data_IF_246254317592
#
_entry.id   IF_246254317592
#
_cell.length_a   1.000
_cell.length_b   1.000
_cell.length_c   1.000
_cell.angle_alpha   90.00
_cell.angle_beta   90.00
_cell.angle_gamma   90.00
#
_symmetry.space_group_name_H-M   'P 1'
#
loop_
_entity.id
_entity.type
_entity.pdbx_description
1 polymer ?
#
# COMPACT_ATOMS: atom_id res chain seq x y z
N UNK A 1 -29.92 48.09 20.39
CA UNK A 1 -28.72 47.04 20.47
C UNK A 1 -27.68 47.94 19.36
N UNK A 2 -26.48 48.06 20.13
CA UNK A 2 -25.25 48.51 19.91
C UNK A 2 -24.67 47.94 18.49
N UNK A 3 -24.82 49.09 17.20
CA UNK A 3 -24.91 49.03 15.97
C UNK A 3 -22.66 48.72 15.99
N UNK A 4 -21.84 49.18 17.35
CA UNK A 4 -20.87 49.14 17.26
C UNK A 4 -20.06 47.65 17.64
N UNK A 5 -21.10 46.55 18.41
CA UNK A 5 -20.53 45.02 18.65
C UNK A 5 -21.23 44.09 17.29
N UNK A 6 -22.21 44.61 16.73
CA UNK A 6 -22.27 43.53 15.19
C UNK A 6 -21.41 43.73 14.42
N UNK A 7 -20.73 45.23 14.42
CA UNK A 7 -19.79 45.22 13.01
C UNK A 7 -18.56 44.63 13.70
N UNK A 8 -17.93 44.82 15.22
CA UNK A 8 -16.93 44.34 15.82
C UNK A 8 -16.92 42.43 15.80
N UNK A 9 -18.07 42.26 16.19
CA UNK A 9 -18.47 40.36 15.51
C UNK A 9 -17.98 39.91 14.53
N UNK A 10 -18.26 41.01 13.12
CA UNK A 10 -18.58 40.53 12.24
C UNK A 10 -17.28 40.83 11.69
N UNK A 11 -16.54 41.72 12.09
CA UNK A 11 -14.97 41.70 11.22
C UNK A 11 -14.38 40.84 12.51
N UNK A 12 -14.23 40.25 13.42
CA UNK A 12 -13.98 39.28 14.01
C UNK A 12 -14.18 37.69 13.33
N UNK A 13 -15.22 37.69 12.94
CA UNK A 13 -15.49 36.41 12.31
C UNK A 13 -15.24 36.20 10.96
N UNK A 14 -14.89 37.37 9.89
CA UNK A 14 -14.19 37.59 8.76
C UNK A 14 -12.56 37.49 8.58
N UNK A 15 -11.78 38.11 10.20
CA UNK A 15 -11.00 37.47 10.64
C UNK A 15 -10.31 35.93 10.47
N UNK A 16 -11.13 35.33 11.48
CA UNK A 16 -10.65 34.07 11.75
C UNK A 16 -11.20 33.03 11.00
N UNK A 17 -11.95 32.88 9.51
CA UNK A 17 -12.13 32.67 8.67
C UNK A 17 -10.74 32.40 7.66
N UNK A 18 -9.96 33.64 8.10
CA UNK A 18 -8.87 33.63 6.99
C UNK A 18 -7.75 33.29 7.56
N UNK A 19 -7.36 32.34 8.90
CA UNK A 19 -6.30 32.17 9.38
C UNK A 19 -5.75 30.91 9.18
N UNK A 20 -6.22 30.27 8.47
CA UNK A 20 -6.20 28.13 7.77
C UNK A 20 -6.19 28.82 6.29
N UNK A 21 -4.61 28.67 6.00
CA UNK A 21 -4.61 28.24 4.96
C UNK A 21 -5.53 27.52 3.91
N UNK A 22 -6.08 26.81 2.76
CA UNK A 22 -6.48 25.69 1.83
C UNK A 22 -5.73 24.70 2.37
N UNK A 23 -5.91 23.77 2.89
CA UNK A 23 -4.99 22.37 2.65
C UNK A 23 -5.15 21.89 1.44
N UNK A 24 -3.81 21.28 0.47
CA UNK A 24 -3.81 20.67 -0.77
C UNK A 24 -3.13 19.49 -0.90
N UNK A 25 -3.40 18.53 -1.38
CA UNK A 25 -3.02 17.71 -1.88
C UNK A 25 -1.69 17.29 -2.55
N UNK A 26 -0.97 16.22 -3.05
CA UNK A 26 -0.26 16.11 -4.20
C UNK A 26 -0.18 16.84 -5.45
N UNK A 27 1.08 17.29 -5.33
CA UNK A 27 1.24 17.65 -7.10
C UNK A 27 0.42 19.29 -6.97
N UNK A 28 -0.81 19.58 -6.22
CA UNK A 28 -1.70 20.58 -6.17
C UNK A 28 -0.22 22.18 -6.41
N UNK A 29 -0.86 22.77 -6.70
CA UNK A 29 0.10 24.36 -6.72
C UNK A 29 0.11 25.03 -5.20
N UNK A 30 0.69 25.34 -4.89
CA UNK A 30 0.83 25.55 -2.90
C UNK A 30 1.75 27.28 -3.07
N UNK A 31 1.69 27.75 -1.97
CA UNK A 31 2.71 29.49 -1.95
C UNK A 31 2.95 29.25 -0.58
N UNK A 32 2.76 28.61 0.40
CA UNK A 32 3.42 28.16 2.32
C UNK A 32 2.47 28.97 2.91
N UNK A 33 1.65 30.13 2.31
CA UNK A 33 1.02 30.97 2.77
C UNK A 33 -0.34 30.84 3.14
N UNK A 34 -1.21 31.15 2.08
CA UNK A 34 -2.63 31.18 1.56
C UNK A 34 -3.45 29.58 1.33
N UNK A 35 -2.23 28.70 0.53
CA UNK A 35 -2.13 27.29 0.47
C UNK A 35 -1.47 26.43 0.81
N UNK A 36 -1.58 25.78 1.73
CA UNK A 36 -0.38 25.19 2.24
C UNK A 36 -0.51 23.49 1.73
N UNK A 37 0.23 22.54 2.02
CA UNK A 37 -0.04 21.22 1.37
C UNK A 37 -0.42 20.30 2.87
N UNK A 38 -0.76 19.05 2.51
CA UNK A 38 -1.22 18.13 3.57
C UNK A 38 -0.32 17.91 4.17
N UNK A 39 -0.26 17.33 5.68
CA UNK A 39 0.40 17.18 6.33
C UNK A 39 1.43 15.89 5.66
N UNK A 40 2.84 15.89 6.38
CA UNK A 40 3.41 14.90 5.55
C UNK A 40 3.80 15.30 3.64
N UNK A 41 3.99 16.73 4.10
CA UNK A 41 4.19 16.95 2.04
C UNK A 41 4.46 18.54 2.68
N UNK A 42 5.45 18.81 1.94
CA UNK A 42 6.13 20.32 1.86
C UNK A 42 6.01 20.84 0.48
N UNK A 43 6.17 22.07 0.17
CA UNK A 43 5.68 22.77 -1.27
C UNK A 43 7.09 23.24 -1.32
N UNK A 44 7.36 22.63 -2.56
CA UNK A 44 8.10 22.16 -3.47
C UNK A 44 8.53 23.32 -4.96
N UNK A 45 9.48 23.79 -5.03
CA UNK A 45 9.66 24.71 -6.67
C UNK A 45 9.59 23.28 -7.92
N UNK A 46 8.83 23.96 -8.92
CA UNK A 46 9.33 23.11 -9.82
C UNK A 46 9.33 23.87 -11.42
N UNK A 47 9.84 23.51 -11.76
CA UNK A 47 10.34 24.27 -13.60
C UNK A 47 11.89 24.63 -13.12
N UNK A 48 12.55 25.80 -14.10
CA UNK A 48 13.12 26.02 -13.87
C UNK A 48 13.44 27.99 -14.09
N UNK A 49 12.51 28.40 -14.80
CA UNK A 49 12.61 29.94 -14.96
C UNK A 49 11.00 30.08 -15.35
N UNK A 50 10.65 31.59 -14.83
CA UNK A 50 9.07 31.92 -15.53
C UNK A 50 9.10 32.27 -17.14
N UNK A 51 7.76 31.49 -17.84
CA UNK A 51 6.88 31.23 -17.48
C UNK A 51 6.20 30.17 -17.02
N UNK A 52 6.79 28.82 -17.32
CA UNK A 52 7.00 27.67 -16.64
C UNK A 52 8.07 27.33 -15.46
N UNK A 53 7.22 27.61 -14.50
CA UNK A 53 8.00 27.64 -12.92
C UNK A 53 6.67 27.61 -12.54
N UNK A 54 6.13 27.54 -11.00
CA UNK A 54 6.04 27.17 -9.63
C UNK A 54 6.29 26.79 -8.65
N UNK A 55 5.51 25.92 -7.66
CA UNK A 55 5.31 25.65 -6.45
C UNK A 55 4.24 24.28 -6.78
N UNK A 56 4.72 23.44 -5.94
CA UNK A 56 3.72 21.88 -5.60
C UNK A 56 3.91 21.15 -4.17
N UNK A 57 3.15 20.51 -4.30
CA UNK A 57 3.07 19.91 -2.55
C UNK A 57 3.91 18.90 -3.69
N UNK A 58 4.83 18.23 -2.65
CA UNK A 58 5.66 17.43 -3.07
C UNK A 58 5.36 16.67 -1.44
N UNK A 59 5.60 15.18 -1.18
CA UNK A 59 5.58 13.97 -0.19
C UNK A 59 6.84 14.00 0.57
N UNK A 60 6.77 14.77 1.68
CA UNK A 60 7.89 14.43 2.38
C UNK A 60 8.98 13.05 2.49
N UNK A 61 10.13 13.43 2.08
CA UNK A 61 11.26 11.79 2.73
C UNK A 61 11.84 11.78 4.16
N UNK A 62 12.12 10.94 4.78
CA UNK A 62 13.46 10.87 5.44
C UNK A 62 13.85 9.50 5.17
N UNK A 63 15.73 10.02 5.48
CA UNK A 63 16.53 9.43 5.01
C UNK A 63 16.78 7.57 5.90
N UNK A 64 15.96 8.03 7.24
CA UNK A 64 15.84 6.68 7.65
C UNK A 64 14.28 6.01 7.78
N UNK A 65 13.83 6.36 6.46
CA UNK A 65 12.07 5.81 6.00
C UNK A 65 12.24 5.44 4.46
N UNK A 66 13.36 6.30 3.55
CA UNK A 66 13.47 6.41 2.36
C UNK A 66 12.87 5.04 1.74
N UNK A 67 13.33 4.17 2.07
CA UNK A 67 12.44 2.99 1.30
C UNK A 67 10.86 2.18 1.33
N UNK A 68 10.41 2.87 2.74
CA UNK A 68 9.05 3.16 2.61
C UNK A 68 8.25 4.26 2.01
N UNK A 69 8.87 5.37 2.13
CA UNK A 69 9.24 7.15 2.09
C UNK A 69 8.78 6.71 0.33
N UNK A 70 9.21 6.34 -0.37
CA UNK A 70 10.05 6.31 -1.67
C UNK A 70 9.44 4.78 -2.20
N UNK A 71 10.06 3.69 -1.81
CA UNK A 71 10.06 2.65 -2.45
C UNK A 71 11.26 1.79 -2.39
N UNK A 72 11.97 1.02 -2.38
CA UNK A 72 12.97 0.03 -1.91
C UNK A 72 13.78 0.27 -3.48
N UNK A 73 15.15 1.04 -2.93
CA UNK A 73 16.49 1.53 -3.64
C UNK A 73 15.89 2.92 -4.09
N UNK A 74 14.95 3.59 -3.81
CA UNK A 74 14.63 5.36 -3.80
C UNK A 74 15.31 6.22 -3.19
N UNK A 75 16.16 6.69 -3.02
CA UNK A 75 17.07 7.87 -1.77
C UNK A 75 15.79 9.25 -1.69
N UNK A 76 15.95 9.82 -0.55
CA UNK A 76 15.64 11.03 -0.30
C UNK A 76 16.95 11.70 -1.03
N UNK A 77 16.34 12.97 -1.35
CA UNK A 77 17.25 14.01 -2.20
C UNK A 77 16.85 15.07 -1.72
N UNK A 78 17.87 16.55 -1.38
CA UNK A 78 17.15 17.46 -0.96
C UNK A 78 16.78 18.20 -2.51
N UNK A 79 15.30 19.08 -1.92
CA UNK A 79 14.50 20.01 -2.85
C UNK A 79 16.02 21.35 -3.53
N UNK A 80 16.66 21.42 -2.67
CA UNK A 80 17.48 22.51 -2.79
C UNK A 80 18.94 22.05 -2.80
N UNK A 81 19.97 22.79 -3.33
CA UNK A 81 21.35 21.67 -3.11
C UNK A 81 21.79 22.35 -1.81
N UNK A 82 22.09 21.81 -0.83
CA UNK A 82 22.13 22.16 0.30
C UNK A 82 20.85 22.11 1.51
N UNK A 83 19.90 22.32 1.19
CA UNK A 83 18.49 22.62 1.82
C UNK A 83 18.50 20.57 2.98
N UNK A 84 17.29 21.13 4.21
CA UNK A 84 16.89 20.41 4.75
C UNK A 84 15.37 19.60 4.29
N UNK A 85 14.79 20.27 3.23
CA UNK A 85 13.64 19.47 2.53
C UNK A 85 13.98 18.40 1.75
N UNK A 86 13.57 17.10 2.04
CA UNK A 86 13.83 16.10 1.26
C UNK A 86 12.48 15.76 0.40
N UNK A 87 12.63 15.56 -0.33
CA UNK A 87 11.74 14.63 -1.31
C UNK A 87 12.53 13.32 -1.67
N UNK A 88 11.81 12.40 -2.75
CA UNK A 88 12.00 10.92 -3.24
C UNK A 88 12.73 11.36 -4.39
N UNK A 89 13.81 11.14 -4.69
CA UNK A 89 14.91 11.31 -6.13
C UNK A 89 13.72 11.13 -7.16
N UNK A 90 12.92 9.99 -7.43
CA UNK A 90 11.49 10.15 -8.35
C UNK A 90 10.61 11.23 -8.78
N UNK A 91 10.76 11.79 -6.97
CA UNK A 91 9.68 13.55 -7.43
C UNK A 91 10.47 14.69 -8.03
N UNK A 92 11.85 14.59 -7.51
CA UNK A 92 12.50 15.58 -8.21
C UNK A 92 12.83 15.68 -10.04
N UNK A 93 12.65 14.19 -10.28
CA UNK A 93 12.96 14.03 -11.49
C UNK A 93 11.49 15.03 -12.06
N UNK A 94 10.07 14.71 -11.54
CA UNK A 94 9.34 15.39 -11.77
C UNK A 94 9.10 16.20 -11.97
N UNK A 95 9.59 17.35 -10.58
CA UNK A 95 9.67 18.71 -10.64
C UNK A 95 10.28 19.63 -11.82
N UNK A 96 10.73 18.83 -12.61
CA UNK A 96 10.95 19.75 -14.16
C UNK A 96 9.67 20.31 -15.09
N UNK A 97 8.73 19.85 -14.50
CA UNK A 97 7.69 20.59 -15.30
C UNK A 97 6.40 20.50 -14.26
N UNK A 98 5.32 21.14 -14.65
CA UNK A 98 3.88 21.21 -13.84
C UNK A 98 3.81 19.73 -13.49
N UNK A 99 3.88 18.94 -12.28
CA UNK A 99 3.50 17.74 -12.07
C UNK A 99 2.06 17.46 -12.46
N UNK A 100 1.82 16.26 -12.08
CA UNK A 100 0.80 15.72 -11.92
C UNK A 100 -0.36 15.72 -10.59
N UNK A 101 -1.51 15.58 -10.50
CA UNK A 101 -1.98 16.59 -8.80
C UNK A 101 -3.03 15.19 -9.01
N UNK A 102 -3.93 14.83 -8.09
CA UNK A 102 -5.10 14.12 -7.78
C UNK A 102 -6.21 14.61 -8.63
N UNK A 103 -5.98 15.94 -9.08
CA UNK A 103 -7.71 16.32 -9.06
C UNK A 103 -7.28 16.32 -10.98
N UNK A 104 -5.94 16.27 -11.53
CA UNK A 104 -5.23 16.96 -12.41
C UNK A 104 -5.41 15.65 -12.72
N UNK A 105 -6.81 15.11 -13.52
CA UNK A 105 -6.58 13.61 -14.26
C UNK A 105 -5.88 13.77 -15.65
N UNK A 106 -4.16 13.00 -15.36
CA UNK A 106 -4.25 11.88 -16.26
C UNK A 106 -5.37 10.81 -16.94
N UNK A 107 -5.01 10.81 -18.21
CA UNK A 107 -5.95 10.01 -19.10
C UNK A 107 -6.75 9.30 -18.47
N UNK A 108 -8.19 9.74 -17.92
CA UNK A 108 -8.59 9.56 -16.86
C UNK A 108 -9.10 8.03 -16.76
N UNK A 109 -9.44 7.37 -18.12
CA UNK A 109 -9.71 5.79 -18.31
C UNK A 109 -8.51 4.40 -18.18
N UNK A 110 -7.10 5.39 -18.43
CA UNK A 110 -6.00 4.56 -17.97
C UNK A 110 -4.58 5.07 -17.40
N UNK A 111 -4.85 5.90 -16.63
CA UNK A 111 -3.75 6.22 -15.95
C UNK A 111 -4.01 6.89 -14.55
N UNK A 112 -3.49 7.11 -13.71
CA UNK A 112 -3.36 7.53 -12.19
C UNK A 112 -2.35 8.32 -11.79
N UNK A 113 -2.27 9.54 -11.12
CA UNK A 113 -1.20 10.32 -10.69
C UNK A 113 -0.83 9.39 -9.22
N UNK A 114 0.77 9.24 -9.79
CA UNK A 114 1.36 8.53 -9.05
C UNK A 114 1.91 9.26 -8.09
N UNK A 115 2.27 9.23 -5.98
CA UNK A 115 2.40 10.28 -5.42
C UNK A 115 3.67 9.54 -5.55
N UNK A 116 4.58 8.93 -5.36
CA UNK A 116 5.92 8.86 -5.42
C UNK A 116 6.83 9.32 -6.44
N UNK A 117 5.92 9.92 -7.58
CA UNK A 117 6.31 10.02 -8.82
C UNK A 117 6.33 11.16 -9.39
N UNK A 118 4.96 11.99 -9.04
CA UNK A 118 3.75 13.00 -9.38
C UNK A 118 3.60 13.11 -11.06
N UNK A 119 4.07 11.82 -11.39
CA UNK A 119 3.81 11.40 -12.71
C UNK A 119 2.85 10.61 -13.30
N UNK A 120 1.75 11.01 -14.19
CA UNK A 120 1.17 10.01 -14.74
C UNK A 120 1.71 8.61 -15.36
N UNK A 121 0.92 7.77 -14.19
CA UNK A 121 1.48 5.94 -14.05
C UNK A 121 0.46 5.33 -15.09
N UNK A 122 0.66 4.15 -15.79
CA UNK A 122 -0.53 3.26 -16.18
C UNK A 122 -1.71 2.91 -15.30
N UNK A 123 -2.73 3.40 -15.24
CA UNK A 123 -3.31 2.60 -13.93
C UNK A 123 -3.31 1.15 -13.96
N UNK A 124 -3.00 0.41 -13.03
CA UNK A 124 -2.51 -1.05 -12.63
C UNK A 124 -4.50 -1.48 -13.43
N UNK A 125 -3.66 -2.01 -14.53
CA UNK A 125 -5.11 -2.82 -15.18
C UNK A 125 -4.43 -4.21 -14.36
N UNK A 126 -6.39 -4.66 -14.11
CA UNK A 126 -6.13 -5.85 -13.85
C UNK A 126 -6.47 -7.06 -14.82
N UNK A 127 -5.51 -6.90 -15.86
CA UNK A 127 -5.28 -7.70 -16.71
C UNK A 127 -4.73 -8.89 -15.96
N UNK A 128 -5.18 -10.00 -15.56
CA UNK A 128 -4.40 -11.70 -15.52
C UNK A 128 -3.77 -12.01 -16.29
N UNK A 129 -2.37 -11.96 -16.29
CA UNK A 129 -1.52 -12.52 -17.18
C UNK A 129 -1.02 -13.90 -16.15
N UNK A 130 -2.25 -15.12 -17.12
CA UNK A 130 -2.50 -16.01 -16.45
C UNK A 130 -1.49 -17.02 -17.66
N UNK A 131 0.21 -16.77 -17.29
CA UNK A 131 0.69 -18.02 -17.75
C UNK A 131 0.53 -19.29 -17.60
N UNK A 132 0.27 -20.11 -18.21
CA UNK A 132 -0.06 -21.67 -17.58
C UNK A 132 1.09 -21.96 -18.21
N UNK A 133 1.89 -22.37 -17.14
CA UNK A 133 2.79 -23.46 -17.57
C UNK A 133 2.12 -24.71 -17.33
N UNK A 134 2.51 -25.55 -18.15
CA UNK A 134 2.08 -26.86 -18.97
C UNK A 134 2.37 -28.14 -18.21
N UNK A 135 2.02 -28.19 -17.27
CA UNK A 135 2.90 -29.52 -16.30
C UNK A 135 1.39 -30.85 -16.62
N UNK A 136 2.06 -31.95 -16.75
CA UNK A 136 1.66 -33.14 -17.37
C UNK A 136 0.41 -33.67 -16.53
N UNK A 137 -0.96 -34.08 -16.52
CA UNK A 137 -1.76 -34.45 -15.98
C UNK A 137 -1.48 -36.07 -15.63
N UNK A 138 -1.40 -36.70 -14.64
CA UNK A 138 -1.99 -38.41 -14.74
C UNK A 138 -3.47 -38.37 -14.39
N UNK A 139 -4.10 -38.83 -15.43
CA UNK A 139 -5.27 -39.77 -15.16
C UNK A 139 -5.90 -40.79 -14.16
N UNK A 140 -6.82 -39.97 -13.69
CA UNK A 140 -7.29 -41.88 -12.74
C UNK A 140 -9.03 -41.40 -12.63
N UNK A 141 -9.62 -42.49 -13.33
CA UNK A 141 -10.84 -42.61 -13.62
C UNK A 141 -12.13 -42.96 -12.85
N UNK A 142 -13.00 -42.28 -12.29
CA UNK A 142 -14.08 -42.64 -11.56
C UNK A 142 -15.19 -42.07 -12.38
N UNK A 143 -15.94 -42.49 -13.30
CA UNK A 143 -17.86 -42.01 -12.95
C UNK A 143 -17.94 -40.47 -14.13
N UNK A 144 -18.34 -40.53 -15.33
CA UNK A 144 -18.30 -40.13 -15.85
C UNK A 144 -19.16 -38.60 -16.11
N UNK A 145 -18.75 -37.61 -15.47
CA UNK A 145 -18.92 -35.90 -15.58
C UNK A 145 -17.24 -35.31 -15.62
N UNK A 146 -16.71 -34.72 -16.46
CA UNK A 146 -15.57 -34.11 -16.45
C UNK A 146 -16.06 -32.37 -16.22
N UNK A 147 -15.59 -32.56 -14.96
CA UNK A 147 -15.43 -31.25 -14.50
C UNK A 147 -14.21 -30.39 -13.82
N UNK A 148 -13.80 -29.66 -14.77
CA UNK A 148 -12.07 -29.34 -14.98
C UNK A 148 -12.73 -28.26 -13.85
N UNK A 149 -12.18 -28.61 -12.88
CA UNK A 149 -12.41 -27.26 -11.89
C UNK A 149 -10.52 -27.11 -11.61
N UNK A 150 -9.93 -26.14 -11.99
CA UNK A 150 -8.40 -25.95 -11.81
C UNK A 150 -8.82 -25.32 -10.39
N UNK A 151 -7.70 -25.78 -9.49
CA UNK A 151 -7.60 -24.75 -8.21
C UNK A 151 -7.18 -23.63 -7.86
N UNK A 152 -7.10 -22.40 -7.93
CA UNK A 152 -6.59 -21.71 -8.03
C UNK A 152 -5.27 -21.46 -7.24
N UNK A 153 -3.85 -21.27 -7.11
CA UNK A 153 -3.28 -21.39 -6.33
C UNK A 153 -3.43 -21.02 -5.29
N UNK A 154 -3.69 -21.13 -4.48
CA UNK A 154 -3.59 -20.29 -3.02
C UNK A 154 -2.31 -19.11 -2.28
N UNK A 155 -1.91 -18.44 -3.17
CA UNK A 155 -0.20 -17.97 -2.92
C UNK A 155 -0.69 -16.23 -2.63
N UNK A 156 -0.15 -15.89 -2.19
CA UNK A 156 0.37 -14.62 -1.80
C UNK A 156 0.81 -14.15 -3.07
N UNK A 157 0.77 -12.86 -3.84
CA UNK A 157 1.22 -12.07 -5.17
C UNK A 157 2.07 -10.80 -4.68
N UNK A 158 2.06 -10.98 -3.46
CA UNK A 158 3.10 -9.38 -3.35
C UNK A 158 3.93 -9.89 -2.16
N UNK A 159 5.28 -10.10 -2.59
CA UNK A 159 6.38 -10.41 -1.66
C UNK A 159 7.88 -9.69 -1.56
N UNK A 160 8.12 -9.69 -0.30
CA UNK A 160 8.85 -8.67 -0.10
C UNK A 160 8.96 -6.92 -0.41
N UNK A 161 9.59 -6.47 0.86
CA UNK A 161 9.55 -5.12 1.12
C UNK A 161 8.74 -4.63 1.86
N UNK A 162 8.27 -3.15 2.48
CA UNK A 162 7.76 -2.39 3.39
C UNK A 162 6.43 -2.89 3.30
N UNK A 163 5.69 -3.15 1.68
CA UNK A 163 4.52 -3.29 2.02
C UNK A 163 3.86 -4.94 1.25
N UNK A 164 4.56 -5.82 2.15
CA UNK A 164 4.50 -7.36 1.54
C UNK A 164 3.09 -8.15 2.46
N UNK A 165 2.36 -8.83 1.88
CA UNK A 165 1.81 -9.48 2.39
C UNK A 165 1.50 -9.76 4.24
N UNK A 166 3.03 -10.01 4.36
CA UNK A 166 3.42 -9.98 5.96
C UNK A 166 3.21 -8.72 6.60
N UNK A 167 3.84 -7.58 6.15
CA UNK A 167 3.63 -6.53 6.38
C UNK A 167 2.01 -5.98 6.73
N UNK A 168 1.29 -6.37 5.57
CA UNK A 168 -0.01 -5.67 5.41
C UNK A 168 -1.07 -6.63 5.97
N UNK A 169 -0.69 -7.62 6.99
CA UNK A 169 -1.72 -8.66 7.61
C UNK A 169 -2.89 -7.82 8.40
N UNK A 170 -2.31 -6.98 8.97
CA UNK A 170 -3.12 -6.15 9.76
C UNK A 170 -4.36 -5.46 8.87
N UNK A 171 -4.42 -5.51 7.72
CA UNK A 171 -5.66 -5.36 7.00
C UNK A 171 -6.49 -6.26 6.63
N UNK A 172 -6.15 -7.48 6.77
CA UNK A 172 -6.97 -8.87 6.53
C UNK A 172 -8.59 -8.14 7.14
N UNK A 173 -8.81 -7.48 7.98
CA UNK A 173 -10.28 -7.63 8.20
C UNK A 173 -10.10 -6.09 8.00
N UNK A 174 -9.80 -5.25 7.73
CA UNK A 174 -9.93 -3.93 7.08
C UNK A 174 -11.34 -3.87 6.23
N UNK A 175 -12.28 -3.51 6.39
CA UNK A 175 -13.16 -3.34 5.18
C UNK A 175 -12.49 -2.82 4.16
N UNK A 176 -12.22 -1.93 4.10
CA UNK A 176 -11.72 -1.37 2.77
C UNK A 176 -10.87 -1.52 2.32
N UNK A 177 -10.10 -2.34 2.67
CA UNK A 177 -9.02 -3.44 2.05
C UNK A 177 -8.79 -4.90 1.87
N UNK A 178 -10.06 -5.40 2.41
CA UNK A 178 -10.58 -6.71 2.48
C UNK A 178 -10.47 -7.16 1.17
N UNK A 179 -10.88 -6.08 0.54
CA UNK A 179 -11.59 -7.15 -1.58
C UNK A 179 -9.56 -7.41 -1.65
N UNK A 180 -8.59 -6.32 -2.08
CA UNK A 180 -7.15 -5.92 -2.16
C UNK A 180 -6.66 -7.08 -1.55
N UNK A 181 -6.85 -7.17 0.00
CA UNK A 181 -5.96 -8.54 0.93
C UNK A 181 -6.50 -10.28 0.36
N UNK A 182 -7.76 -9.97 -0.04
CA UNK A 182 -8.45 -10.86 -0.69
C UNK A 182 -7.68 -11.49 -2.16
N UNK A 183 -7.34 -10.23 -2.94
CA UNK A 183 -6.72 -10.39 -4.24
C UNK A 183 -5.28 -10.73 -4.37
N UNK A 184 -4.60 -10.24 -3.14
CA UNK A 184 -3.22 -9.65 -3.26
C UNK A 184 -2.46 -11.16 -2.13
N UNK A 185 -3.34 -11.26 -1.21
CA UNK A 185 -2.67 -11.57 0.02
C UNK A 185 -3.33 -12.84 1.01
N UNK A 186 -4.07 -13.88 -0.44
CA UNK A 186 -5.44 -14.19 -0.03
C UNK A 186 -5.07 -15.57 1.52
N UNK A 187 -3.31 -16.11 1.36
CA UNK A 187 -2.74 -17.14 2.12
C UNK A 187 -2.21 -16.41 3.21
N UNK A 188 -1.79 -14.89 3.59
CA UNK A 188 -1.60 -14.47 4.57
C UNK A 188 -2.43 -13.84 5.33
N UNK A 189 -3.82 -13.95 4.95
CA UNK A 189 -5.16 -13.02 4.96
C UNK A 189 -6.18 -14.94 5.47
N UNK A 190 -5.70 -15.64 4.94
CA UNK A 190 -6.72 -16.78 5.11
C UNK A 190 -8.00 -16.92 4.33
N UNK A 191 -7.87 -16.31 3.21
CA UNK A 191 -8.61 -16.33 2.59
C UNK A 191 -8.79 -17.16 1.68
N UNK A 192 -7.79 -18.19 1.19
CA UNK A 192 -7.82 -19.46 0.48
C UNK A 192 -9.04 -20.64 1.34
N UNK A 193 -10.39 -20.46 0.45
CA UNK A 193 -11.04 -20.89 0.22
C UNK A 193 -11.12 -22.18 -0.75
N UNK A 194 -10.95 -23.19 -0.21
CA UNK A 194 -10.79 -24.60 -0.66
C UNK A 194 -11.96 -24.71 -1.45
N UNK A 195 -12.62 -24.84 -2.53
CA UNK A 195 -13.46 -25.34 -3.23
C UNK A 195 -13.90 -26.69 -2.39
N UNK A 196 -15.41 -26.37 -2.80
CA UNK A 196 -16.37 -27.84 -1.74
C UNK A 196 -16.00 -29.07 -2.07
N UNK A 197 -15.24 -29.98 -1.23
CA UNK A 197 -15.20 -31.32 -1.73
C UNK A 197 -14.44 -32.23 -0.26
N UNK A 198 -14.86 -32.77 0.30
CA UNK A 198 -14.73 -33.65 1.54
C UNK A 198 -14.39 -32.37 2.95
N UNK A 199 -16.10 -32.56 3.43
CA UNK A 199 -15.88 -32.44 5.29
C UNK A 199 -15.09 -33.76 5.74
N UNK A 200 -13.89 -33.35 6.53
CA UNK A 200 -13.20 -34.07 7.15
C UNK A 200 -11.77 -34.12 7.83
N UNK A 201 -11.92 -33.38 8.85
CA UNK A 201 -10.89 -33.22 9.32
C UNK A 201 -10.81 -31.40 9.79
N UNK A 202 -11.72 -30.55 10.54
CA UNK A 202 -10.96 -29.62 11.48
C UNK A 202 -9.65 -30.08 12.38
N UNK A 203 -9.00 -29.85 12.40
CA UNK A 203 -8.20 -29.99 13.64
C UNK A 203 -6.18 -29.68 13.66
N UNK A 204 -5.79 -29.09 11.94
CA UNK A 204 -4.69 -28.76 11.61
C UNK A 204 -4.18 -27.86 11.87
N UNK A 205 -4.33 -27.19 12.85
CA UNK A 205 -4.03 -25.72 13.18
C UNK A 205 -2.83 -25.51 14.52
N UNK A 206 -1.94 -25.15 14.36
CA UNK A 206 -0.60 -24.93 15.73
C UNK A 206 -1.83 -24.31 16.90
N UNK A 207 -1.54 -24.92 17.88
CA UNK A 207 -2.45 -24.52 18.96
C UNK A 207 -1.87 -23.42 19.99
N UNK A 208 -0.17 -23.35 19.87
CA UNK A 208 0.42 -22.83 20.64
C UNK A 208 1.20 -21.21 19.13
N UNK A 209 1.04 -20.35 20.05
CA UNK A 209 1.16 -19.39 19.25
C UNK A 209 2.71 -18.88 18.97
N UNK A 210 3.67 -19.51 19.62
CA UNK A 210 5.02 -19.77 19.75
C UNK A 210 5.40 -20.58 18.87
N UNK A 211 4.72 -21.69 17.96
CA UNK A 211 5.13 -22.49 17.60
C UNK A 211 6.22 -22.52 16.76
N UNK A 212 6.26 -21.35 15.51
CA UNK A 212 7.40 -20.86 14.71
C UNK A 212 8.57 -20.69 15.12
N UNK A 213 8.68 -20.34 16.89
CA UNK A 213 10.28 -19.81 17.11
C UNK A 213 10.59 -21.11 18.07
N UNK A 214 9.45 -22.03 17.92
CA UNK A 214 10.23 -23.81 18.49
C UNK A 214 10.25 -24.50 17.50
N UNK A 215 10.35 -24.42 16.38
CA UNK A 215 9.86 -25.78 15.43
C UNK A 215 11.28 -26.33 15.35
N UNK A 216 12.95 -25.96 16.08
CA UNK A 216 13.98 -27.07 15.86
C UNK A 216 13.90 -28.09 17.13
N UNK A 217 12.22 -27.33 17.80
CA UNK A 217 12.11 -28.77 18.93
C UNK A 217 11.14 -30.01 18.21
N UNK A 218 10.80 -29.73 16.74
CA UNK A 218 9.84 -30.89 16.20
C UNK A 218 10.72 -32.13 16.45
N UNK A 219 12.03 -31.97 15.79
CA UNK A 219 13.14 -32.71 15.68
C UNK A 219 13.42 -33.30 16.71
N UNK A 220 13.43 -32.88 18.43
CA UNK A 220 14.08 -33.37 19.75
C UNK A 220 13.24 -34.28 20.06
N UNK A 221 13.66 -35.19 20.40
CA UNK A 221 13.15 -36.92 20.74
C UNK A 221 12.04 -36.33 22.07
N UNK A 222 12.83 -35.13 23.50
CA UNK A 222 11.68 -35.34 24.01
C UNK A 222 10.79 -33.98 23.93
N UNK A 223 10.65 -33.61 23.33
CA UNK A 223 9.50 -32.51 22.96
C UNK A 223 8.85 -33.22 21.67
N UNK A 224 8.96 -34.03 21.22
CA UNK A 224 8.31 -34.50 19.63
C UNK A 224 6.78 -34.66 20.10
N UNK A 225 6.38 -35.36 21.26
CA UNK A 225 5.05 -35.40 21.60
C UNK A 225 4.21 -34.17 21.88
N UNK A 226 5.12 -33.39 22.26
CA UNK A 226 4.27 -32.13 22.68
C UNK A 226 4.10 -31.22 21.59
N UNK A 227 5.39 -31.18 20.57
CA UNK A 227 5.17 -30.40 19.25
C UNK A 227 4.42 -31.07 18.37
N UNK A 228 4.00 -32.72 18.32
CA UNK A 228 2.97 -33.18 17.91
C UNK A 228 1.72 -32.72 18.38
N UNK A 229 1.63 -32.40 19.49
CA UNK A 229 0.21 -31.65 20.02
C UNK A 229 -0.13 -30.34 20.11
N UNK A 230 0.56 -29.65 20.06
CA UNK A 230 0.85 -27.97 20.19
C UNK A 230 1.28 -27.60 18.75
N UNK A 231 1.65 -27.99 18.26
CA UNK A 231 2.58 -27.75 16.97
C UNK A 231 2.44 -28.63 15.62
N UNK A 232 1.16 -29.03 15.82
CA UNK A 232 1.25 -30.09 13.83
C UNK A 232 1.37 -29.67 12.88
N UNK A 233 1.03 -28.44 12.72
CA UNK A 233 1.33 -27.69 11.48
C UNK A 233 2.64 -27.25 11.50
N UNK A 234 3.32 -26.19 11.79
CA UNK A 234 4.87 -25.83 12.32
C UNK A 234 5.79 -27.08 11.82
N UNK A 235 5.63 -28.60 12.61
CA UNK A 235 6.27 -29.31 12.71
C UNK A 235 5.75 -30.62 11.31
N UNK A 236 4.90 -30.58 10.87
CA UNK A 236 4.70 -30.67 9.27
C UNK A 236 3.63 -32.63 9.67
N UNK A 237 3.12 -32.86 11.26
CA UNK A 237 2.34 -33.49 11.27
C UNK A 237 0.83 -34.22 11.11
N UNK A 238 0.69 -32.77 10.23
CA UNK A 238 -0.33 -32.68 9.35
C UNK A 238 0.37 -32.81 7.54
#
# INVERSE_FOLDING_TARGET
MNLKYVLLSTILALTINKAFGAEVGYGEECDGAATTCATGYFCAPWGQAAPNNGNACAKECTVATQDVDCGTGNLCEPVTAGGTDLVCKSVLSALTSTPCTATTICDATKQVCEEHTLTCVAKPETTMETTIETSTITTTTAGGINIIVTPTPCVDLVVGGPNDCRALAPYCTNDIYRDLMKAKCPRTCGYCTTSPGVSGGSGCRDSNSDCSNKQYLCRNSIYRDLMKRECPMTCGYC
#
